data_IF_898045638447
#
_entry.id   IF_898045638447
#
_cell.length_a   1.000
_cell.length_b   1.000
_cell.length_c   1.000
_cell.angle_alpha   90.00
_cell.angle_beta   90.00
_cell.angle_gamma   90.00
#
_symmetry.space_group_name_H-M   'P 1'
#
loop_
_entity.id
_entity.type
_entity.pdbx_description
1 polymer ?
#
# COMPACT_ATOMS: atom_id res chain seq x y z
N UNK A 1 33.51 41.22 51.06
CA UNK A 1 33.74 41.45 49.77
C UNK A 1 32.77 40.32 49.08
N UNK A 2 32.15 40.25 47.78
CA UNK A 2 31.91 39.33 46.72
C UNK A 2 31.16 38.25 47.26
N UNK A 3 30.24 38.09 46.31
CA UNK A 3 29.32 38.37 45.04
C UNK A 3 27.51 37.42 45.64
N UNK A 4 26.78 38.59 45.19
CA UNK A 4 25.15 38.02 45.07
C UNK A 4 25.14 36.62 43.39
N UNK A 5 24.41 35.72 43.93
CA UNK A 5 23.54 35.59 43.03
C UNK A 5 22.87 33.79 43.77
N UNK A 6 21.75 34.27 44.11
CA UNK A 6 20.71 34.19 43.34
C UNK A 6 20.57 33.31 42.03
N UNK A 7 20.28 31.87 42.16
CA UNK A 7 20.47 30.79 40.65
C UNK A 7 19.41 29.73 41.64
N UNK A 8 17.92 30.56 41.96
CA UNK A 8 16.41 30.31 41.49
C UNK A 8 16.24 29.02 40.67
N UNK A 9 15.04 28.26 41.73
CA UNK A 9 13.91 26.90 41.58
C UNK A 9 14.08 27.37 40.16
N UNK A 10 14.36 26.23 39.18
CA UNK A 10 13.44 26.08 37.91
C UNK A 10 13.38 24.64 38.20
N UNK A 11 12.17 24.13 37.73
CA UNK A 11 11.57 22.98 37.83
C UNK A 11 12.62 21.84 37.02
N UNK A 12 12.52 20.81 37.21
CA UNK A 12 13.31 20.03 36.20
C UNK A 12 11.79 18.99 35.51
N UNK A 13 11.45 20.16 34.73
CA UNK A 13 9.75 19.93 34.06
C UNK A 13 10.28 20.93 32.95
N UNK A 14 10.29 19.87 31.60
CA UNK A 14 10.77 20.09 30.19
C UNK A 14 11.96 20.24 30.09
N UNK A 15 12.99 18.72 29.99
CA UNK A 15 12.74 18.11 28.49
C UNK A 15 12.64 16.90 28.34
N UNK A 16 11.47 16.45 29.20
CA UNK A 16 11.29 15.06 28.33
C UNK A 16 10.19 15.65 26.95
N UNK A 17 11.17 15.30 25.61
CA UNK A 17 10.51 15.41 24.64
C UNK A 17 9.47 13.99 24.99
N UNK A 18 8.13 14.08 25.34
CA UNK A 18 7.17 13.28 25.68
C UNK A 18 7.94 12.92 24.24
N UNK A 19 7.57 11.44 24.48
CA UNK A 19 7.94 10.60 22.75
C UNK A 19 7.00 10.31 22.74
N UNK A 20 6.11 11.06 20.76
CA UNK A 20 4.65 11.64 20.90
C UNK A 20 4.81 10.40 20.16
N UNK A 21 3.50 9.68 20.68
CA UNK A 21 3.44 8.17 20.20
C UNK A 21 2.52 8.95 18.79
N UNK A 22 3.31 7.89 17.82
CA UNK A 22 3.04 7.95 16.17
C UNK A 22 2.18 7.06 16.20
N UNK A 23 1.04 6.96 15.13
CA UNK A 23 0.47 5.69 14.46
C UNK A 23 0.20 5.75 12.59
N UNK A 24 0.45 4.80 12.27
CA UNK A 24 0.39 4.64 10.87
C UNK A 24 -0.77 3.95 10.78
N UNK A 25 -1.97 4.73 9.92
CA UNK A 25 -2.70 3.49 9.25
C UNK A 25 -2.54 3.31 7.81
N UNK A 26 -2.54 1.97 7.53
CA UNK A 26 -2.59 1.50 5.89
C UNK A 26 -3.80 0.72 6.09
N UNK A 27 -5.02 1.11 4.56
CA UNK A 27 -5.85 0.13 4.35
C UNK A 27 -5.23 -0.87 3.33
N UNK A 28 -5.14 -2.07 3.11
CA UNK A 28 -5.27 -2.75 2.22
C UNK A 28 -6.25 -3.21 1.43
N UNK A 29 -5.74 -4.17 0.26
CA UNK A 29 -6.89 -4.59 -0.66
C UNK A 29 -7.73 -3.28 -1.28
N UNK A 30 -7.27 -2.71 -1.27
CA UNK A 30 -8.22 -1.13 -1.80
C UNK A 30 -8.65 -0.95 -3.46
N UNK A 31 -9.45 -1.92 -3.75
CA UNK A 31 -9.91 -1.78 -5.65
C UNK A 31 -11.63 -1.53 -5.51
N UNK A 32 -12.12 -1.38 -6.86
CA UNK A 32 -13.34 -0.54 -7.08
C UNK A 32 -14.13 -1.32 -6.33
N UNK A 33 -14.39 -2.51 -6.48
CA UNK A 33 -15.40 -4.10 -5.51
C UNK A 33 -15.08 -3.10 -3.78
N UNK A 34 -13.83 -2.86 -3.87
CA UNK A 34 -14.05 -2.48 -2.01
C UNK A 34 -14.71 -1.09 -1.84
N UNK A 35 -14.52 -0.09 -2.70
CA UNK A 35 -14.83 1.38 -2.51
C UNK A 35 -15.73 1.58 -1.39
N UNK A 36 -16.59 1.38 -1.64
CA UNK A 36 -17.75 1.71 -0.22
C UNK A 36 -17.21 1.40 1.04
N UNK A 37 -16.64 0.12 0.97
CA UNK A 37 -16.29 0.02 2.39
C UNK A 37 -15.03 0.77 2.84
N UNK A 38 -14.33 0.96 2.20
CA UNK A 38 -12.91 2.01 1.89
C UNK A 38 -13.18 2.82 2.34
N UNK A 39 -14.13 3.35 1.57
CA UNK A 39 -14.94 5.12 2.15
C UNK A 39 -15.11 5.56 3.63
N UNK A 40 -16.44 4.03 3.36
CA UNK A 40 -16.72 4.06 5.19
C UNK A 40 -15.25 4.33 6.04
N UNK A 41 -14.26 3.55 6.23
CA UNK A 41 -13.38 3.50 7.05
C UNK A 41 -12.69 4.62 6.95
N UNK A 42 -12.52 5.17 5.64
CA UNK A 42 -11.64 7.14 5.51
C UNK A 42 -12.43 7.48 6.39
N UNK A 43 -13.74 7.67 6.14
CA UNK A 43 -14.78 8.42 6.56
C UNK A 43 -14.57 8.78 8.32
N UNK A 44 -15.01 7.31 8.62
CA UNK A 44 -14.90 6.98 10.50
C UNK A 44 -13.21 7.27 10.84
N UNK A 45 -11.94 7.06 9.98
CA UNK A 45 -10.85 7.66 10.56
C UNK A 45 -10.71 8.96 10.49
N UNK A 46 -11.34 9.92 9.63
CA UNK A 46 -11.29 10.92 9.75
C UNK A 46 -12.19 11.79 10.57
N UNK A 47 -13.14 11.54 10.97
CA UNK A 47 -14.31 11.74 12.40
C UNK A 47 -13.36 11.33 13.31
N UNK A 48 -12.17 10.23 13.80
CA UNK A 48 -11.05 10.19 14.96
C UNK A 48 -9.93 11.00 14.85
N UNK A 49 -10.01 11.78 13.79
CA UNK A 49 -8.80 12.53 13.42
C UNK A 49 -7.94 12.36 12.82
N UNK A 50 -7.39 10.90 12.11
CA UNK A 50 -6.84 10.84 11.53
C UNK A 50 -7.40 10.94 10.02
N UNK A 51 -6.06 12.08 9.47
CA UNK A 51 -5.96 12.57 8.40
C UNK A 51 -5.87 12.25 7.21
N UNK A 52 -4.35 11.30 7.47
CA UNK A 52 -4.11 10.54 6.57
C UNK A 52 -3.77 9.41 6.50
N UNK A 53 -3.97 8.49 5.92
CA UNK A 53 -3.66 7.16 5.30
C UNK A 53 -3.00 6.57 4.39
N UNK A 54 -2.12 5.65 4.05
CA UNK A 54 -1.48 4.47 3.01
C UNK A 54 -2.81 3.85 2.30
N UNK A 55 -3.00 4.01 0.97
CA UNK A 55 -3.87 3.18 0.58
C UNK A 55 -3.39 1.95 -0.25
N UNK A 56 -3.51 1.05 -0.21
CA UNK A 56 -2.71 -0.20 -0.83
C UNK A 56 -3.65 -0.87 -2.16
N UNK A 57 -3.46 -0.16 -3.24
CA UNK A 57 -4.19 -0.47 -4.35
C UNK A 57 -4.20 -1.31 -5.30
N UNK A 58 -4.79 -2.48 -5.42
CA UNK A 58 -4.63 -3.59 -6.12
C UNK A 58 -5.22 -3.45 -7.27
N UNK A 59 -4.52 -3.28 -8.03
CA UNK A 59 -4.79 -2.62 -9.67
C UNK A 59 -5.42 -3.72 -10.30
N UNK A 60 -5.36 -4.80 -10.21
CA UNK A 60 -6.77 -6.25 -10.53
C UNK A 60 -6.86 -7.01 -9.89
N UNK A 61 -7.79 -6.44 -8.91
CA UNK A 61 -8.52 -7.32 -7.97
C UNK A 61 -9.60 -8.56 -8.03
N UNK A 62 -9.20 -9.55 -8.03
CA UNK A 62 -9.71 -11.11 -8.17
C UNK A 62 -10.08 -10.91 -10.24
N UNK A 63 -9.24 -10.67 -10.65
CA UNK A 63 -9.50 -10.70 -12.41
C UNK A 63 -10.58 -10.07 -13.20
N UNK A 64 -10.75 -9.31 -12.14
CA UNK A 64 -12.43 -8.74 -12.73
C UNK A 64 -12.25 -6.95 -13.87
N UNK A 65 -10.71 -7.16 -13.99
CA UNK A 65 -10.49 -6.14 -14.36
C UNK A 65 -9.65 -4.43 -13.99
N UNK A 66 -8.73 -4.00 -14.32
CA UNK A 66 -8.14 -3.17 -14.42
C UNK A 66 -8.83 -2.11 -13.80
N UNK A 67 -8.43 -1.61 -12.45
CA UNK A 67 -9.15 -0.84 -11.67
C UNK A 67 -8.87 0.82 -12.67
N UNK A 68 -7.98 1.14 -13.38
CA UNK A 68 -8.06 1.68 -14.77
C UNK A 68 -9.48 1.98 -15.45
N UNK A 69 -10.12 1.11 -15.90
CA UNK A 69 -11.07 1.26 -16.36
C UNK A 69 -12.24 1.66 -15.65
N UNK A 70 -12.01 1.86 -14.21
CA UNK A 70 -12.49 2.43 -13.92
C UNK A 70 -13.25 3.68 -13.58
N UNK A 71 -12.99 4.74 -14.08
CA UNK A 71 -12.78 6.16 -14.25
C UNK A 71 -13.61 7.00 -12.90
N UNK A 72 -14.53 6.44 -12.03
CA UNK A 72 -15.04 7.54 -10.52
C UNK A 72 -14.12 6.71 -9.89
N UNK A 73 -13.64 5.44 -9.82
CA UNK A 73 -12.68 5.06 -8.79
C UNK A 73 -11.24 5.51 -9.19
N UNK A 74 -10.87 5.62 -10.33
CA UNK A 74 -9.45 6.63 -10.90
C UNK A 74 -9.61 7.83 -9.88
N UNK A 75 -10.89 8.55 -10.52
CA UNK A 75 -11.27 9.70 -9.39
C UNK A 75 -11.32 10.49 -8.24
N UNK A 76 -12.06 9.07 -7.49
CA UNK A 76 -11.68 9.20 -6.35
C UNK A 76 -10.46 8.81 -5.38
N UNK A 77 -9.96 8.01 -6.19
CA UNK A 77 -8.19 8.09 -5.61
C UNK A 77 -7.75 9.30 -5.79
N UNK A 78 -7.43 9.79 -6.70
CA UNK A 78 -7.13 11.37 -6.96
C UNK A 78 -7.51 12.54 -6.02
N UNK A 79 -8.54 11.99 -5.32
CA UNK A 79 -9.56 13.17 -5.20
C UNK A 79 -8.33 12.54 -2.97
N UNK A 80 -8.47 11.26 -2.99
CA UNK A 80 -8.07 10.89 -1.44
C UNK A 80 -6.62 11.50 -1.80
N UNK A 81 -5.96 11.41 -2.92
CA UNK A 81 -4.26 11.73 -2.88
C UNK A 81 -3.87 13.01 -2.79
N UNK A 82 -5.02 14.36 -3.01
CA UNK A 82 -5.34 15.49 -2.97
C UNK A 82 -5.24 15.91 -1.89
N UNK A 83 -5.95 15.03 -0.83
CA UNK A 83 -5.83 15.80 0.72
C UNK A 83 -5.07 14.91 1.05
N UNK A 84 -4.26 14.15 0.31
CA UNK A 84 -2.61 14.28 1.41
C UNK A 84 -2.74 12.84 1.76
N UNK A 85 -3.69 11.73 1.18
CA UNK A 85 -3.33 9.82 1.45
C UNK A 85 -2.66 9.76 0.39
N UNK A 86 -1.51 8.41 0.83
CA UNK A 86 -0.92 8.26 -0.05
C UNK A 86 -0.93 6.75 -0.55
N UNK A 87 -1.10 6.79 -1.73
CA UNK A 87 -1.47 5.67 -2.79
C UNK A 87 -0.15 4.86 -2.48
N UNK A 88 -0.54 3.59 -2.27
CA UNK A 88 0.54 2.38 -2.40
C UNK A 88 0.23 1.42 -3.35
N UNK A 89 0.98 1.10 -4.50
CA UNK A 89 0.72 0.33 -5.30
C UNK A 89 1.25 -1.33 -4.56
N UNK A 90 -0.40 -2.06 -4.34
CA UNK A 90 -0.38 -3.68 -3.41
C UNK A 90 -0.58 -4.73 -4.16
N UNK A 91 1.10 -4.87 -4.56
CA UNK A 91 0.40 -6.44 -5.46
C UNK A 91 -0.18 -5.64 -7.39
N UNK A 92 1.39 -6.82 -8.02
CA UNK A 92 1.04 -6.57 -9.88
C UNK A 92 1.38 -7.89 -10.21
N UNK A 93 0.51 -8.84 -9.81
CA UNK A 93 0.80 -10.18 -10.30
C UNK A 93 -0.37 -10.72 -11.95
N UNK A 94 -0.36 -10.05 -12.57
CA UNK A 94 -1.24 -10.10 -14.09
C UNK A 94 -0.41 -11.12 -14.41
N UNK A 95 -0.93 -12.35 -14.74
CA UNK A 95 -0.74 -13.41 -15.47
C UNK A 95 0.43 -13.33 -16.38
N UNK A 96 1.40 -14.36 -17.16
CA UNK A 96 1.93 -13.63 -18.33
C UNK A 96 1.27 -14.30 -19.76
N UNK A 97 0.95 -13.59 -20.49
CA UNK A 97 0.74 -13.97 -21.41
C UNK A 97 1.15 -15.24 -22.26
N UNK A 98 0.29 -16.02 -22.45
CA UNK A 98 0.93 -17.35 -22.85
C UNK A 98 2.31 -17.33 -23.74
N UNK A 99 3.11 -17.68 -23.44
CA UNK A 99 4.05 -18.02 -24.73
C UNK A 99 3.77 -18.70 -25.74
N UNK A 100 3.57 -18.65 -26.84
CA UNK A 100 3.07 -19.79 -27.95
C UNK A 100 4.08 -20.81 -27.76
N UNK A 101 3.86 -21.91 -27.20
CA UNK A 101 4.75 -23.11 -27.15
C UNK A 101 4.80 -23.34 -25.99
N UNK A 102 4.03 -23.70 -24.70
CA UNK A 102 4.69 -24.63 -23.61
C UNK A 102 4.52 -26.37 -24.00
N UNK A 103 5.43 -26.02 -22.90
CA UNK A 103 5.89 -27.66 -23.05
C UNK A 103 4.93 -27.80 -21.24
N UNK A 104 4.70 -29.47 -21.45
CA UNK A 104 3.98 -30.26 -20.21
C UNK A 104 4.69 -29.65 -18.76
N UNK A 105 5.81 -29.06 -18.79
CA UNK A 105 6.39 -28.75 -18.08
C UNK A 105 5.99 -27.55 -17.08
N UNK A 106 5.54 -26.47 -18.16
CA UNK A 106 5.72 -25.03 -18.03
C UNK A 106 3.99 -25.10 -17.70
N UNK A 107 3.26 -26.06 -17.82
CA UNK A 107 1.67 -26.30 -17.30
C UNK A 107 1.65 -26.53 -15.33
N UNK A 108 2.83 -27.28 -15.69
CA UNK A 108 3.19 -28.21 -14.20
C UNK A 108 3.43 -26.89 -13.35
N UNK A 109 4.60 -26.52 -13.55
CA UNK A 109 4.83 -24.93 -12.89
C UNK A 109 4.10 -23.89 -12.86
N UNK A 110 3.37 -23.62 -13.60
CA UNK A 110 1.95 -22.56 -13.31
C UNK A 110 0.95 -23.26 -12.83
N UNK A 111 0.47 -24.49 -11.85
CA UNK A 111 -0.15 -25.28 -11.55
C UNK A 111 0.21 -25.14 -9.81
N UNK A 112 1.50 -25.32 -10.16
CA UNK A 112 2.45 -24.96 -8.83
C UNK A 112 2.44 -23.97 -7.87
N UNK A 113 2.28 -23.00 -9.03
CA UNK A 113 2.54 -21.54 -8.63
C UNK A 113 1.39 -21.39 -7.47
N UNK A 114 0.25 -22.08 -8.23
CA UNK A 114 -1.28 -21.51 -7.18
C UNK A 114 -1.49 -22.29 -5.98
N UNK A 115 -0.26 -22.87 -5.69
CA UNK A 115 -0.30 -23.19 -4.62
C UNK A 115 0.70 -23.51 -3.47
N UNK A 116 1.12 -22.93 -2.42
CA UNK A 116 2.37 -22.60 -1.85
C UNK A 116 3.56 -21.67 -1.74
N UNK A 117 3.59 -20.74 -0.54
CA UNK A 117 4.72 -20.41 0.05
C UNK A 117 5.37 -20.00 -0.19
N UNK A 118 6.00 -19.17 -1.39
CA UNK A 118 7.01 -18.65 -1.57
C UNK A 118 7.31 -17.47 -3.05
N UNK A 119 6.47 -16.10 -2.86
CA UNK A 119 6.10 -15.17 -4.00
C UNK A 119 7.49 -14.56 -4.01
N UNK A 120 8.51 -14.61 -3.27
CA UNK A 120 9.76 -14.08 -3.27
C UNK A 120 10.72 -14.83 -3.88
N UNK A 121 10.89 -16.51 -3.60
CA UNK A 121 12.23 -17.09 -4.15
C UNK A 121 12.92 -17.07 -5.12
N UNK A 122 11.86 -16.92 -6.21
CA UNK A 122 12.39 -17.54 -7.98
C UNK A 122 12.23 -16.62 -8.56
N UNK A 123 11.76 -15.39 -8.31
CA UNK A 123 12.04 -13.90 -9.38
C UNK A 123 13.09 -13.55 -9.34
N UNK A 124 13.91 -13.31 -10.58
CA UNK A 124 15.41 -12.64 -10.64
C UNK A 124 14.76 -11.08 -10.24
N UNK A 125 15.40 -10.36 -9.31
CA UNK A 125 16.00 -9.10 -9.02
C UNK A 125 15.56 -8.12 -10.13
N UNK A 126 15.58 -8.61 -11.20
CA UNK A 126 15.19 -7.48 -12.67
C UNK A 126 14.08 -7.78 -13.78
N UNK A 127 13.63 -8.75 -13.14
CA UNK A 127 11.94 -9.14 -13.36
C UNK A 127 10.78 -8.52 -12.33
N UNK A 128 11.23 -8.88 -11.49
CA UNK A 128 10.89 -7.78 -10.12
C UNK A 128 10.52 -6.51 -10.23
N UNK A 129 11.99 -5.88 -10.49
CA UNK A 129 12.26 -4.30 -10.57
C UNK A 129 11.04 -4.02 -12.11
N UNK A 130 11.46 -4.74 -13.50
CA UNK A 130 10.65 -3.82 -14.56
C UNK A 130 8.83 -3.79 -14.53
N UNK A 131 8.82 -4.99 -13.28
CA UNK A 131 7.52 -5.01 -13.26
C UNK A 131 6.43 -4.38 -12.35
N UNK A 132 7.62 -3.59 -10.93
CA UNK A 132 7.11 -2.77 -9.90
C UNK A 132 7.25 -1.35 -10.68
N UNK A 133 7.98 -1.27 -11.81
CA UNK A 133 8.35 0.24 -12.80
C UNK A 133 6.75 0.45 -13.84
N UNK A 134 6.22 -0.84 -14.23
CA UNK A 134 5.49 -1.12 -15.16
C UNK A 134 4.04 -0.41 -14.15
N UNK A 135 4.22 -1.44 -13.39
CA UNK A 135 2.81 -1.00 -12.47
C UNK A 135 2.99 0.48 -11.76
N UNK A 136 3.88 1.25 -11.41
CA UNK A 136 4.29 2.64 -11.62
C UNK A 136 3.88 3.49 -12.45
N UNK A 137 4.43 2.97 -13.56
CA UNK A 137 4.14 4.60 -14.96
C UNK A 137 2.52 3.78 -15.30
N UNK A 138 1.94 2.60 -14.94
CA UNK A 138 0.58 2.59 -15.52
C UNK A 138 -0.34 3.72 -14.43
N UNK A 139 -0.16 3.97 -13.12
CA UNK A 139 -0.53 4.58 -11.84
C UNK A 139 -0.51 5.83 -12.41
N UNK A 140 0.51 6.34 -12.84
CA UNK A 140 1.55 7.94 -13.55
C UNK A 140 0.54 7.72 -14.73
N UNK A 141 -0.19 7.15 -15.14
CA UNK A 141 -0.67 7.45 -16.55
C UNK A 141 -1.90 7.54 -16.01
N UNK A 142 -2.80 7.18 -15.25
CA UNK A 142 -3.94 8.22 -14.51
C UNK A 142 -3.23 8.99 -13.30
N UNK A 143 -2.28 9.83 -13.51
CA UNK A 143 -2.53 10.75 -12.76
C UNK A 143 -2.09 10.65 -11.68
N UNK A 144 -1.89 9.65 -10.98
CA UNK A 144 -1.82 8.92 -9.70
C UNK A 144 -0.29 9.25 -9.39
N UNK A 145 0.52 9.64 -8.47
CA UNK A 145 1.92 9.70 -7.79
C UNK A 145 1.80 8.49 -6.64
N UNK A 146 1.88 6.90 -7.29
CA UNK A 146 2.29 6.26 -5.61
C UNK A 146 3.11 6.23 -5.20
N UNK A 147 3.29 6.45 -3.79
CA UNK A 147 4.62 6.60 -2.92
C UNK A 147 5.39 4.98 -2.65
N UNK A 148 5.05 4.14 -2.88
CA UNK A 148 5.58 2.64 -2.40
C UNK A 148 5.18 1.64 -3.42
N UNK A 149 5.47 0.66 -3.45
CA UNK A 149 4.64 -1.06 -3.38
C UNK A 149 5.17 -1.72 -2.05
N UNK A 150 3.96 -2.24 -2.04
CA UNK A 150 3.98 -3.64 -1.28
C UNK A 150 3.32 -4.78 -1.80
N UNK A 151 3.74 -5.48 -1.69
CA UNK A 151 3.70 -7.29 -2.23
C UNK A 151 1.95 -7.66 -1.78
N UNK A 152 1.50 -8.52 -2.34
CA UNK A 152 0.31 -9.00 -1.68
C UNK A 152 0.90 -10.19 -0.80
N UNK A 153 1.24 -10.11 0.42
CA UNK A 153 1.32 -11.23 1.30
C UNK A 153 0.03 -12.05 1.31
N UNK A 154 -0.29 -13.48 1.19
CA UNK A 154 -1.49 -13.75 1.79
C UNK A 154 -1.37 -13.90 2.94
N UNK A 155 -2.42 -13.13 3.35
CA UNK A 155 -3.27 -13.04 5.22
C UNK A 155 -3.91 -14.69 4.93
N UNK A 156 -3.51 -15.46 5.48
CA UNK A 156 -4.29 -16.37 6.04
C UNK A 156 -4.88 -16.19 7.08
N UNK A 157 -6.21 -15.68 6.84
CA UNK A 157 -7.27 -15.85 7.88
C UNK A 157 -7.64 -17.06 8.21
N UNK A 158 -6.61 -17.77 9.45
CA UNK A 158 -7.30 -19.11 10.10
C UNK A 158 -8.00 -18.24 10.67
N UNK A 159 -9.10 -18.54 10.75
CA UNK A 159 -10.69 -18.46 11.19
C UNK A 159 -10.37 -18.44 13.05
N UNK A 160 -11.32 -16.96 13.52
CA UNK A 160 -11.76 -16.86 14.93
C UNK A 160 -13.41 -17.62 14.68
#
# INVERSE_FOLDING_TARGET
MSTIAATEFLPLVAIASAARDFIVVSLHDVAPSSRQIANTIISELVHRGVRVCSLLVVPDYHHEGLFTKDGEFVSWLRGLEADGHEIVIHGYFHERPPRTRETLRDKFLTRFYAQNEGEFYDLSYEEARRRIVAARDEFRAQGLKPQGFVVRATQRFSDF
#
